data_IF_023725900627
#
_entry.id   IF_023725900627
#
_cell.length_a   1.000
_cell.length_b   1.000
_cell.length_c   1.000
_cell.angle_alpha   90.00
_cell.angle_beta   90.00
_cell.angle_gamma   90.00
#
_symmetry.space_group_name_H-M   'P 1'
#
loop_
_entity.id
_entity.type
_entity.pdbx_description
1 polymer ?
#
# COMPACT_ATOMS: atom_id res chain seq x y z
N UNK A 1 -4.17 11.21 -13.56
CA UNK A 1 -5.52 12.42 -13.22
C UNK A 1 -4.90 13.35 -12.24
N UNK A 2 -5.58 14.80 -12.13
CA UNK A 2 -5.53 15.20 -11.18
C UNK A 2 -5.80 14.69 -9.26
N UNK A 3 -5.49 14.30 -8.53
CA UNK A 3 -6.58 13.25 -7.60
C UNK A 3 -7.67 14.53 -7.04
N UNK A 4 -7.35 15.78 -6.76
CA UNK A 4 -8.01 16.76 -6.11
C UNK A 4 -9.61 17.04 -7.43
N UNK A 5 -9.65 16.72 -8.35
CA UNK A 5 -10.61 16.69 -9.37
C UNK A 5 -11.47 15.57 -9.10
N UNK A 6 -11.09 14.37 -8.41
CA UNK A 6 -11.79 12.92 -7.71
C UNK A 6 -12.84 13.44 -6.82
N UNK A 7 -14.00 14.05 -7.04
CA UNK A 7 -14.99 14.04 -6.36
C UNK A 7 -15.79 12.75 -5.85
N UNK A 8 -16.82 12.85 -4.51
CA UNK A 8 -17.05 11.93 -4.37
C UNK A 8 -17.82 11.26 -4.98
N UNK A 9 -18.68 11.57 -6.49
CA UNK A 9 -19.74 11.30 -7.38
C UNK A 9 -19.11 10.46 -8.55
N UNK A 10 -17.80 10.91 -8.77
CA UNK A 10 -17.25 10.14 -9.80
C UNK A 10 -16.57 8.84 -8.89
N UNK A 11 -16.49 8.55 -8.18
CA UNK A 11 -16.21 7.40 -7.37
C UNK A 11 -16.94 6.30 -7.24
N UNK A 12 -17.84 6.65 -7.08
CA UNK A 12 -19.73 6.21 -7.26
C UNK A 12 -19.58 5.19 -8.41
N UNK A 13 -18.98 5.86 -9.63
CA UNK A 13 -18.61 4.53 -11.14
C UNK A 13 -18.20 3.89 -11.20
N UNK A 14 -17.77 3.87 -9.91
CA UNK A 14 -16.45 2.38 -10.24
C UNK A 14 -16.35 1.28 -9.04
N UNK A 15 -16.67 -0.11 -8.75
CA UNK A 15 -16.68 -1.08 -8.11
C UNK A 15 -15.53 -1.18 -7.32
N UNK A 16 -14.29 -0.70 -8.05
CA UNK A 16 -12.75 -0.85 -7.97
C UNK A 16 -12.03 0.53 -7.99
N UNK A 17 -11.51 0.52 -7.04
CA UNK A 17 -10.18 1.99 -7.38
C UNK A 17 -8.74 1.57 -7.38
N UNK A 18 -8.29 1.45 -8.22
CA UNK A 18 -6.59 0.64 -8.49
C UNK A 18 -6.15 2.26 -8.78
N UNK A 19 -4.96 2.85 -7.25
CA UNK A 19 -4.00 3.68 -7.36
C UNK A 19 -2.33 2.67 -7.59
N UNK A 20 -1.92 3.37 -8.28
CA UNK A 20 -0.34 3.47 -8.36
C UNK A 20 0.56 5.18 -8.65
N UNK A 21 1.58 4.60 -7.86
CA UNK A 21 2.15 6.59 -7.90
C UNK A 21 1.68 7.36 -7.35
N UNK A 22 0.66 7.36 -5.92
CA UNK A 22 -0.13 8.17 -5.57
C UNK A 22 0.76 8.68 -4.33
N UNK A 23 0.93 10.26 -3.81
CA UNK A 23 1.52 10.39 -2.90
C UNK A 23 0.44 9.49 -1.42
N UNK A 24 0.89 9.38 0.01
CA UNK A 24 0.14 8.76 0.72
C UNK A 24 -0.67 9.64 1.14
N UNK A 25 -1.04 10.84 1.12
CA UNK A 25 -2.42 11.95 1.26
C UNK A 25 -3.43 11.20 0.31
N UNK A 26 -2.61 11.13 -0.69
CA UNK A 26 -3.92 10.68 -1.79
C UNK A 26 -4.56 9.38 -1.67
N UNK A 27 -3.77 8.42 -1.06
CA UNK A 27 -3.90 6.93 -0.99
C UNK A 27 -5.30 6.94 0.24
N UNK A 28 -4.71 7.65 1.00
CA UNK A 28 -5.81 7.97 2.20
C UNK A 28 -6.78 8.71 2.38
N UNK A 29 -6.75 9.72 1.34
CA UNK A 29 -8.16 10.34 0.86
C UNK A 29 -8.49 9.30 -0.03
N UNK A 30 -8.85 9.14 -0.70
CA UNK A 30 -9.38 7.95 -2.19
C UNK A 30 -9.80 6.81 -1.02
N UNK A 31 -9.29 6.04 -0.04
CA UNK A 31 -9.27 5.30 0.60
C UNK A 31 -10.59 5.28 1.84
N UNK A 32 -10.31 6.66 2.17
CA UNK A 32 -11.32 6.85 2.72
C UNK A 32 -12.97 7.12 2.29
N UNK A 33 -12.66 8.02 1.24
CA UNK A 33 -13.46 8.04 0.43
C UNK A 33 -14.63 6.59 -0.48
N UNK A 34 -13.97 5.88 -0.54
CA UNK A 34 -14.48 4.62 -0.96
C UNK A 34 -15.17 4.01 0.12
N UNK A 35 -14.71 4.06 1.13
CA UNK A 35 -15.30 3.60 2.23
C UNK A 35 -16.97 4.30 2.76
N UNK A 36 -16.38 5.58 2.36
CA UNK A 36 -18.29 6.51 2.98
C UNK A 36 -19.03 6.46 1.65
N UNK A 37 -18.93 5.64 0.68
CA UNK A 37 -20.01 5.06 -0.21
C UNK A 37 -21.31 4.22 0.18
N UNK A 38 -22.34 4.49 -0.06
CA UNK A 38 -23.29 3.39 -0.02
C UNK A 38 -23.12 1.91 -0.73
N UNK A 39 -22.05 2.16 -2.07
CA UNK A 39 -21.97 1.26 -2.81
C UNK A 39 -20.72 0.27 -2.29
N UNK A 40 -20.28 -0.45 -2.28
CA UNK A 40 -19.05 -1.34 -1.75
C UNK A 40 -18.19 -1.02 -2.87
N UNK A 41 -16.94 -0.32 -2.67
CA UNK A 41 -15.99 -0.17 -3.50
C UNK A 41 -14.56 -0.67 -3.17
N UNK A 42 -14.16 -1.73 -3.65
CA UNK A 42 -12.95 -2.19 -3.63
C UNK A 42 -11.76 -1.30 -3.22
N UNK A 43 -10.50 -1.03 -2.58
CA UNK A 43 -9.48 -0.28 -3.00
C UNK A 43 -8.26 -0.78 -2.64
N UNK A 44 -7.39 -0.24 -4.01
CA UNK A 44 -6.16 -0.96 -3.74
C UNK A 44 -5.36 0.14 -4.30
N UNK A 45 -4.06 -0.26 -3.42
CA UNK A 45 -2.73 0.71 -4.38
C UNK A 45 -1.53 -0.09 -4.33
N UNK A 46 -0.83 0.14 -5.35
CA UNK A 46 0.21 -0.39 -5.80
C UNK A 46 1.69 0.37 -6.25
N UNK A 47 2.87 -0.03 -5.54
CA UNK A 47 3.65 1.12 -6.09
C UNK A 47 5.15 -0.24 -6.57
N UNK A 48 5.69 0.69 -7.10
CA UNK A 48 6.85 0.13 -7.48
C UNK A 48 8.55 0.92 -7.28
N UNK A 49 9.04 0.24 -6.12
CA UNK A 49 10.53 1.40 -6.17
C UNK A 49 11.67 0.24 -6.36
N UNK A 50 12.64 0.13 -7.08
CA UNK A 50 13.77 -0.36 -7.84
C UNK A 50 13.20 -1.57 -8.13
N UNK A 51 13.77 -2.86 -7.26
CA UNK A 51 12.71 -4.41 -7.45
C UNK A 51 12.53 -4.68 -6.14
N UNK A 52 11.35 -3.80 -5.42
CA UNK A 52 10.89 -3.70 -4.58
C UNK A 52 9.25 -3.35 -4.81
N UNK A 53 8.37 -3.83 -4.55
CA UNK A 53 7.13 -3.86 -4.71
C UNK A 53 6.10 -4.03 -3.33
N UNK A 54 4.79 -2.83 -3.29
CA UNK A 54 4.05 -3.34 -2.23
C UNK A 54 2.37 -3.19 -2.97
N UNK A 55 1.63 -4.04 -2.50
CA UNK A 55 0.25 -3.77 -2.91
C UNK A 55 -0.48 -3.70 -1.30
N UNK A 56 -1.51 -2.99 -1.18
CA UNK A 56 -2.29 -3.10 -0.40
C UNK A 56 -3.88 -2.90 -0.80
N UNK A 57 -4.59 -3.62 -0.35
CA UNK A 57 -5.63 -4.66 -0.79
C UNK A 57 -6.92 -3.70 0.67
N UNK A 58 -7.81 -3.29 0.60
CA UNK A 58 -9.34 -2.95 1.14
C UNK A 58 -10.21 -3.10 0.51
N UNK A 59 -10.82 -4.49 0.69
CA UNK A 59 -12.08 -5.09 0.58
C UNK A 59 -13.33 -4.73 1.46
N UNK A 60 -12.97 -4.07 2.28
CA UNK A 60 -14.12 -3.39 3.47
C UNK A 60 -14.42 -4.81 3.96
N UNK A 61 -16.12 -5.24 4.14
CA UNK A 61 -16.39 -5.97 4.69
C UNK A 61 -17.02 -7.29 3.18
N UNK A 62 -15.98 -8.00 3.16
CA UNK A 62 -16.01 -8.65 1.61
C UNK A 62 -16.37 -9.94 1.78
N UNK A 63 -17.24 -10.72 1.29
CA UNK A 63 -18.08 -11.99 1.29
C UNK A 63 -17.59 -12.83 0.11
N UNK A 64 -16.90 -13.85 -0.24
CA UNK A 64 -16.59 -14.47 -1.07
C UNK A 64 -17.03 -16.01 -0.79
N UNK A 65 -16.95 -16.83 -1.86
CA UNK A 65 -17.06 -17.92 -2.07
C UNK A 65 -16.23 -19.10 -2.04
N UNK A 66 -15.50 -19.90 -0.93
CA UNK A 66 -14.00 -20.91 -0.98
C UNK A 66 -14.37 -21.91 -1.47
N UNK A 67 -13.68 -22.98 -2.35
CA UNK A 67 -14.16 -24.00 -2.66
C UNK A 67 -13.23 -24.52 -1.96
N UNK A 68 -13.47 -25.80 -0.67
CA UNK A 68 -12.63 -26.63 -0.34
C UNK A 68 -12.60 -28.43 -1.50
N UNK A 69 -11.48 -28.58 -1.34
CA UNK A 69 -11.19 -29.95 -2.09
C UNK A 69 -12.48 -30.75 -1.86
N UNK A 70 -12.89 -31.59 -2.49
CA UNK A 70 -14.37 -32.42 -2.68
C UNK A 70 -15.12 -31.98 -1.55
N UNK A 71 -15.59 -30.92 -1.48
CA UNK A 71 -16.33 -30.25 -0.43
C UNK A 71 -17.13 -29.14 -1.69
N UNK A 72 -18.67 -28.47 -1.42
CA UNK A 72 -19.42 -27.86 -1.77
C UNK A 72 -19.02 -26.37 -1.46
N UNK A 73 -18.81 -25.42 -2.42
CA UNK A 73 -18.59 -23.92 -1.88
C UNK A 73 -19.20 -23.51 -0.74
N UNK A 74 -18.59 -22.73 0.47
CA UNK A 74 -19.10 -22.28 1.44
C UNK A 74 -18.62 -20.72 1.60
N UNK A 75 -19.65 -20.23 1.83
CA UNK A 75 -19.59 -18.35 1.92
C UNK A 75 -18.62 -18.19 2.94
N UNK A 76 -18.10 -17.21 2.74
CA UNK A 76 -16.57 -16.67 3.84
C UNK A 76 -16.65 -15.13 4.11
N UNK A 77 -16.45 -14.66 5.12
CA UNK A 77 -16.54 -13.43 5.16
C UNK A 77 -14.88 -13.07 6.21
N UNK A 78 -14.94 -11.59 5.01
CA UNK A 78 -13.26 -11.19 5.63
C UNK A 78 -13.19 -9.76 6.16
N UNK A 79 -12.79 -9.35 7.10
CA UNK A 79 -12.75 -7.96 7.53
C UNK A 79 -11.67 -7.45 7.00
N UNK A 80 -10.91 -5.98 6.07
CA UNK A 80 -9.92 -5.42 5.72
C UNK A 80 -10.43 -4.32 6.98
N UNK A 81 -9.02 -4.03 7.44
CA UNK A 81 -8.78 -2.68 7.57
C UNK A 81 -8.41 -1.07 6.48
N UNK A 82 -8.98 0.02 6.71
CA UNK A 82 -8.69 0.82 6.20
C UNK A 82 -7.25 1.12 6.06
N UNK A 83 -6.48 1.65 5.05
CA UNK A 83 -5.21 1.98 4.70
C UNK A 83 -4.59 3.31 6.28
N UNK A 84 -5.74 3.87 6.57
CA UNK A 84 -5.50 4.69 7.56
C UNK A 84 -5.49 4.05 9.30
N UNK A 85 -5.91 2.80 9.10
CA UNK A 85 -6.09 1.68 10.53
C UNK A 85 -4.20 1.22 10.20
N UNK A 86 -4.27 0.31 9.16
CA UNK A 86 -3.01 -0.39 8.46
C UNK A 86 -1.97 0.04 9.30
N UNK A 87 -1.73 1.95 8.41
CA UNK A 87 -0.48 2.36 8.47
C UNK A 87 -0.12 2.72 10.32
N UNK A 88 -1.38 2.88 10.75
CA UNK A 88 -1.16 3.45 12.37
C UNK A 88 -0.77 2.43 13.56
N UNK A 89 -0.70 0.95 13.17
CA UNK A 89 -0.60 0.80 13.95
C UNK A 89 0.95 0.34 14.40
N UNK A 90 1.38 0.82 15.49
CA UNK A 90 1.95 0.78 16.39
C UNK A 90 3.55 -0.49 15.74
N UNK A 91 4.53 0.01 15.65
CA UNK A 91 5.66 -0.82 14.51
C UNK A 91 6.37 -2.04 15.73
N UNK A 92 6.10 -2.00 16.72
CA UNK A 92 5.84 -2.66 18.10
C UNK A 92 5.25 -4.03 18.11
N UNK A 93 4.16 -3.93 17.59
CA UNK A 93 2.89 -4.30 17.74
C UNK A 93 2.80 -5.40 16.53
N UNK A 94 3.61 -4.80 15.41
CA UNK A 94 3.56 -5.95 13.95
C UNK A 94 4.24 -6.81 14.33
N UNK A 95 3.41 -7.81 13.43
CA UNK A 95 4.98 -9.15 13.24
C UNK A 95 6.29 -9.72 13.14
N UNK A 96 6.95 -10.44 14.33
CA UNK A 96 8.00 -10.71 13.98
C UNK A 96 8.66 -10.39 12.47
N UNK A 97 7.58 -11.28 11.48
CA UNK A 97 7.60 -11.41 10.04
C UNK A 97 7.87 -10.45 9.09
N UNK A 98 7.38 -9.23 9.83
CA UNK A 98 7.20 -7.89 8.46
C UNK A 98 8.42 -7.73 7.98
N UNK A 99 8.19 -7.68 7.04
CA UNK A 99 9.54 -7.52 5.91
C UNK A 99 9.71 -5.72 6.24
N UNK A 100 11.17 -5.47 6.44
CA UNK A 100 12.05 -4.76 6.55
C UNK A 100 11.32 -3.70 5.07
N UNK A 101 11.19 -4.04 4.55
CA UNK A 101 11.00 -3.00 3.26
C UNK A 101 9.44 -2.28 3.80
N UNK A 102 8.83 -2.96 4.29
CA UNK A 102 7.08 -2.22 4.85
C UNK A 102 8.06 -0.83 5.69
N UNK A 103 9.05 -0.84 6.42
CA UNK A 103 9.34 0.29 7.13
C UNK A 103 10.11 1.02 6.41
N UNK A 104 10.71 1.00 5.32
CA UNK A 104 11.48 1.51 4.57
C UNK A 104 10.73 2.20 3.79
N UNK A 105 9.44 1.34 3.23
CA UNK A 105 8.42 2.63 2.43
C UNK A 105 7.79 3.06 3.52
N UNK A 106 7.44 2.94 4.59
CA UNK A 106 6.96 4.01 5.77
C UNK A 106 7.83 5.49 5.52
N UNK A 107 9.12 4.91 6.20
CA UNK A 107 10.35 6.23 6.66
C UNK A 107 10.11 7.14 5.39
N UNK A 108 10.11 6.38 3.78
CA UNK A 108 10.14 7.10 2.47
C UNK A 108 8.54 7.83 2.23
N UNK A 109 7.57 7.42 2.50
CA UNK A 109 6.66 8.09 2.16
C UNK A 109 6.38 9.50 3.39
N UNK A 110 6.78 9.11 4.76
CA UNK A 110 6.40 10.03 5.37
C UNK A 110 7.78 11.16 4.86
N UNK A 111 8.93 10.69 4.77
CA UNK A 111 9.59 12.37 4.15
C UNK A 111 9.21 12.78 3.22
N UNK A 112 8.79 11.85 2.00
CA UNK A 112 8.39 12.57 0.53
C UNK A 112 7.20 13.58 1.42
N UNK A 113 6.30 12.84 2.13
CA UNK A 113 4.89 13.44 2.43
C UNK A 113 5.49 15.12 3.22
N UNK A 114 6.21 15.23 4.12
CA UNK A 114 6.83 16.19 5.17
C UNK A 114 7.52 16.85 4.26
N UNK A 115 8.26 16.71 3.09
CA UNK A 115 8.60 17.94 1.71
C UNK A 115 8.28 18.29 0.98
N UNK A 116 6.61 17.75 0.95
CA UNK A 116 5.95 18.12 -0.29
C UNK A 116 6.21 17.78 -1.54
N UNK A 117 7.14 16.55 -1.28
CA UNK A 117 7.29 16.08 -2.82
C UNK A 117 6.66 14.90 -3.19
N UNK A 118 6.79 14.75 -4.37
CA UNK A 118 5.37 13.72 -5.55
C UNK A 118 6.33 11.92 -5.31
N UNK A 119 6.09 11.07 -4.90
CA UNK A 119 6.43 9.73 -4.89
C UNK A 119 7.35 8.95 -5.79
N UNK A 120 9.00 8.63 -5.29
CA UNK A 120 10.00 8.98 -5.87
C UNK A 120 10.71 10.38 -6.17
N UNK A 121 10.06 11.30 -5.56
CA UNK A 121 10.92 12.43 -5.84
C UNK A 121 12.20 12.65 -4.87
N UNK A 122 13.15 11.73 -4.79
CA UNK A 122 13.70 11.17 -3.95
C UNK A 122 15.13 11.07 -4.78
N UNK A 123 16.06 11.03 -4.07
CA UNK A 123 17.73 11.59 -4.89
C UNK A 123 18.44 10.91 -3.22
N UNK A 124 19.58 10.26 -3.76
CA UNK A 124 20.98 9.95 -2.83
C UNK A 124 21.48 11.33 -1.62
N UNK A 125 21.02 12.41 -2.06
CA UNK A 125 21.09 13.45 -1.15
C UNK A 125 20.05 13.85 -0.53
N UNK A 126 19.03 13.41 -0.22
CA UNK A 126 18.16 13.62 0.71
C UNK A 126 18.49 12.33 2.16
N UNK A 127 19.45 11.66 1.88
CA UNK A 127 19.76 10.34 2.84
C UNK A 127 20.20 10.37 3.86
N UNK A 128 20.99 11.71 4.25
CA UNK A 128 20.99 12.24 5.45
C UNK A 128 19.73 12.57 6.65
N UNK A 129 18.74 13.46 6.01
CA UNK A 129 17.29 13.66 5.95
C UNK A 129 16.03 12.46 6.36
N UNK A 130 16.54 11.49 5.59
CA UNK A 130 15.34 10.27 5.88
C UNK A 130 16.07 9.61 6.56
N UNK A 131 17.60 9.12 6.85
CA UNK A 131 18.14 8.90 8.13
C UNK A 131 17.58 8.92 9.54
N UNK A 132 17.82 10.43 9.42
CA UNK A 132 17.31 10.94 10.63
C UNK A 132 15.54 11.23 10.76
N UNK A 133 14.73 11.04 9.70
CA UNK A 133 13.29 10.87 10.05
C UNK A 133 13.27 9.24 10.62
N UNK A 134 13.93 8.20 10.09
CA UNK A 134 14.20 6.84 10.65
C UNK A 134 14.08 7.08 11.49
N UNK A 135 15.35 7.42 12.43
CA UNK A 135 15.41 7.28 13.87
C UNK A 135 14.84 7.60 14.51
N UNK A 136 13.91 9.05 14.55
CA UNK A 136 12.58 9.32 14.75
C UNK A 136 11.36 8.47 15.02
N UNK A 137 10.82 8.10 13.80
CA UNK A 137 9.92 7.20 13.88
C UNK A 137 10.15 5.63 14.65
N UNK A 138 11.59 5.23 14.13
CA UNK A 138 12.11 4.11 15.36
C UNK A 138 12.03 4.13 16.51
N UNK A 139 12.49 5.33 17.45
CA UNK A 139 12.31 5.49 18.35
C UNK A 139 10.59 5.97 19.18
N UNK A 140 9.94 6.45 18.33
CA UNK A 140 8.42 6.90 18.55
C UNK A 140 7.62 5.45 18.40
N UNK A 141 8.20 4.88 17.71
CA UNK A 141 7.11 3.50 17.76
C UNK A 141 7.97 2.25 17.76
N UNK A 142 9.03 2.38 19.06
CA UNK A 142 9.80 1.12 19.71
C UNK A 142 10.42 0.17 18.70
N UNK A 143 10.60 0.52 17.29
CA UNK A 143 11.58 -0.77 16.81
C UNK A 143 13.02 -0.62 16.97
N UNK A 144 13.46 -1.31 16.64
CA UNK A 144 15.20 -1.38 16.29
C UNK A 144 15.54 -0.88 14.90
N UNK A 145 16.43 0.41 15.23
CA UNK A 145 16.94 0.87 13.79
C UNK A 145 17.59 -0.18 12.98
N UNK A 146 18.17 -1.48 13.48
CA UNK A 146 18.54 -2.52 12.15
C UNK A 146 17.57 -3.18 11.64
N UNK A 147 16.22 -3.04 11.82
CA UNK A 147 15.21 -3.78 11.35
C UNK A 147 14.80 -2.66 9.82
N UNK A 148 15.24 -1.81 9.71
CA UNK A 148 15.50 -0.53 8.68
C UNK A 148 16.96 -0.10 7.86
N UNK A 149 17.53 -1.31 6.77
CA UNK A 149 19.10 -0.94 6.93
C UNK A 149 19.14 0.03 5.77
N UNK A 150 20.30 0.73 6.24
CA UNK A 150 20.68 1.93 5.43
C UNK A 150 21.33 1.78 3.96
N UNK A 151 21.23 0.95 3.85
CA UNK A 151 21.63 0.18 2.54
C UNK A 151 20.51 0.33 1.57
N UNK A 152 19.30 -0.25 1.91
CA UNK A 152 17.53 -0.59 1.53
C UNK A 152 17.80 0.61 1.43
N UNK A 153 17.64 1.77 2.29
CA UNK A 153 16.71 3.25 2.06
C UNK A 153 18.00 4.10 0.82
N UNK A 154 19.40 3.89 0.62
CA UNK A 154 19.97 4.13 -0.01
C UNK A 154 19.68 3.55 -1.71
N UNK A 155 19.38 2.38 -1.81
CA UNK A 155 19.18 1.78 -3.02
C UNK A 155 18.14 2.50 -3.32
N UNK A 156 16.42 2.37 -2.53
CA UNK A 156 15.08 2.56 -2.90
C UNK A 156 15.07 4.26 -3.29
N UNK A 157 15.96 5.01 -2.21
CA UNK A 157 16.27 6.95 -2.72
C UNK A 157 16.88 6.76 -4.34
N UNK A 158 18.17 5.93 -4.48
CA UNK A 158 19.18 5.97 -5.72
C UNK A 158 18.10 5.49 -6.88
N UNK A 159 17.02 4.97 -6.57
CA UNK A 159 15.82 4.35 -7.78
C UNK A 159 14.97 5.19 -8.14
N UNK A 160 14.88 6.46 -7.15
CA UNK A 160 13.67 7.34 -6.97
C UNK A 160 12.53 6.91 -7.39
N UNK A 161 12.16 7.41 -9.11
CA UNK A 161 11.15 7.13 -9.72
C UNK A 161 11.02 6.29 -11.48
N UNK A 162 12.27 5.39 -11.01
CA UNK A 162 12.97 4.17 -11.62
C UNK A 162 12.19 3.13 -11.29
N UNK A 163 11.34 2.45 -12.21
CA UNK A 163 10.50 1.46 -12.13
C UNK A 163 11.14 0.36 -12.72
N UNK A 164 11.17 -0.94 -12.85
CA UNK A 164 12.30 -2.64 -13.31
C UNK A 164 10.93 -2.89 -14.63
N UNK A 165 10.82 -2.88 -15.35
CA UNK A 165 9.60 -3.84 -16.32
C UNK A 165 8.98 -4.92 -15.89
N UNK A 166 10.33 -6.07 -15.30
CA UNK A 166 10.18 -7.65 -14.99
C UNK A 166 8.90 -7.23 -13.23
N UNK A 167 9.83 -6.77 -12.79
CA UNK A 167 8.74 -5.66 -11.56
C UNK A 167 7.29 -5.78 -11.97
N UNK A 168 6.76 -4.73 -12.67
CA UNK A 168 6.03 -4.21 -12.92
C UNK A 168 5.08 -5.49 -13.21
N UNK A 169 5.16 -6.26 -14.12
CA UNK A 169 4.85 -7.15 -14.87
C UNK A 169 4.25 -8.42 -13.98
N UNK A 170 5.56 -8.97 -12.65
CA UNK A 170 4.82 -9.59 -11.35
C UNK A 170 3.93 -9.00 -10.39
N UNK A 171 4.10 -7.46 -10.71
CA UNK A 171 2.86 -6.82 -9.61
C UNK A 171 1.78 -6.93 -10.29
N UNK A 172 1.56 -6.50 -11.42
CA UNK A 172 0.88 -6.24 -12.27
C UNK A 172 -0.34 -7.86 -12.47
N UNK A 173 0.40 -8.77 -12.50
CA UNK A 173 0.21 -10.15 -12.61
C UNK A 173 -0.53 -10.54 -11.42
N UNK A 174 0.11 -9.94 -10.22
CA UNK A 174 -0.47 -10.51 -8.81
C UNK A 174 -2.02 -9.78 -8.68
N UNK A 175 -1.67 -8.12 -8.67
CA UNK A 175 -3.13 -7.22 -8.52
C UNK A 175 -4.22 -7.50 -9.64
N UNK A 176 -3.92 -8.13 -10.67
CA UNK A 176 -4.45 -8.74 -12.02
C UNK A 176 -5.79 -9.85 -11.37
N UNK A 177 -5.32 -10.83 -10.36
CA UNK A 177 -5.31 -11.61 -10.11
C UNK A 177 -6.25 -11.74 -9.01
N UNK A 178 -6.17 -10.50 -7.85
CA UNK A 178 -6.62 -10.25 -6.38
C UNK A 178 -7.80 -9.37 -7.04
N UNK A 179 -7.36 -8.67 -8.35
CA UNK A 179 -8.96 -7.68 -8.71
C UNK A 179 -9.87 -8.71 -9.01
N UNK A 180 -9.78 -9.86 -10.08
CA UNK A 180 -10.54 -10.56 -10.69
C UNK A 180 -11.00 -11.43 -9.64
N UNK A 181 -10.06 -11.82 -8.05
CA UNK A 181 -11.19 -12.84 -6.86
C UNK A 181 -12.33 -11.88 -6.38
N UNK A 182 -11.92 -10.34 -6.16
CA UNK A 182 -12.59 -9.88 -5.97
C UNK A 182 -13.76 -9.41 -6.50
N UNK A 183 -13.55 -9.35 -7.67
CA UNK A 183 -15.03 -8.89 -8.54
C UNK A 183 -16.10 -10.15 -8.91
N UNK A 184 -15.18 -11.37 -8.91
CA UNK A 184 -15.87 -12.69 -9.18
C UNK A 184 -16.34 -13.07 -7.59
N UNK A 185 -16.17 -12.50 -6.69
CA UNK A 185 -16.60 -13.18 -5.52
C UNK A 185 -16.06 -14.63 -5.40
N UNK A 186 -15.07 -14.91 -5.63
CA UNK A 186 -14.92 -16.85 -5.99
C UNK A 186 -12.81 -16.95 -5.62
N UNK A 187 -12.75 -17.31 -4.76
CA UNK A 187 -11.65 -17.70 -4.11
C UNK A 187 -11.39 -16.98 -2.87
N UNK A 188 -9.97 -17.21 -1.99
CA UNK A 188 -9.60 -16.10 -0.86
C UNK A 188 -9.23 -14.89 -1.50
N UNK A 189 -8.94 -14.05 -1.53
CA UNK A 189 -8.45 -12.87 -1.76
C UNK A 189 -7.11 -12.77 -0.92
#
# INVERSE_FOLDING_TARGET
GDPSLIDGTFIDRFDIIVLSRASLKTKLFINDNCRKRSKHIAFYSVDCKDSCGEIFVDLQNHSYLQKKPGGEPEQQELKYPSLQEAISVPWKDLSKKTTKLYYAMRVLESYESSEGRDPGETSLSDLPAVLALRKDMCDRMSLDESRIPTSLLERLLAAGKKEHPPVCAILGGILGQEVIKSISCKGDP
#
